data_IF_235443475167
#
_entry.id   IF_235443475167
#
_cell.length_a   1.000
_cell.length_b   1.000
_cell.length_c   1.000
_cell.angle_alpha   90.00
_cell.angle_beta   90.00
_cell.angle_gamma   90.00
#
_symmetry.space_group_name_H-M   'P 1'
#
loop_
_entity.id
_entity.type
_entity.pdbx_description
1 polymer ?
#
# COMPACT_ATOMS: atom_id res chain seq x y z
N UNK A 1 -5.54 6.26 -10.98
CA UNK A 1 -5.93 7.27 -9.62
C UNK A 1 -4.78 7.97 -8.82
N UNK A 2 -3.65 8.00 -9.32
CA UNK A 2 -2.64 9.18 -8.73
C UNK A 2 -2.85 10.51 -8.43
N UNK A 3 -2.92 11.20 -7.24
CA UNK A 3 -3.13 12.65 -6.76
C UNK A 3 -2.14 13.53 -6.87
N UNK A 4 -0.80 13.31 -6.89
CA UNK A 4 0.25 13.62 -6.64
C UNK A 4 0.46 14.77 -8.28
N UNK A 5 0.79 15.40 -7.26
CA UNK A 5 1.42 17.28 -8.10
C UNK A 5 1.91 16.24 -9.86
N UNK A 6 3.00 15.95 -9.59
CA UNK A 6 3.95 15.85 -10.63
C UNK A 6 3.40 15.37 -11.74
N UNK A 7 2.41 14.11 -11.23
CA UNK A 7 1.78 13.02 -12.33
C UNK A 7 0.72 13.89 -12.77
N UNK A 8 -0.06 14.39 -12.31
CA UNK A 8 -1.82 15.69 -12.07
C UNK A 8 -0.89 16.31 -13.65
N UNK A 9 0.31 17.09 -13.05
CA UNK A 9 0.85 18.12 -14.73
C UNK A 9 0.76 17.71 -15.48
N UNK A 10 0.94 16.47 -16.20
CA UNK A 10 1.29 15.70 -17.02
C UNK A 10 0.07 15.13 -17.67
N UNK A 11 -0.94 15.62 -16.86
CA UNK A 11 -2.67 14.87 -17.60
C UNK A 11 -3.03 13.29 -17.37
N UNK A 12 -2.25 13.06 -15.94
CA UNK A 12 -2.11 11.32 -15.87
C UNK A 12 -2.35 11.32 -14.33
N UNK A 13 -2.82 10.16 -14.18
CA UNK A 13 -3.34 9.95 -13.07
C UNK A 13 -4.66 10.19 -12.84
N UNK A 14 -4.94 10.46 -11.42
CA UNK A 14 -6.85 11.11 -11.32
C UNK A 14 -6.66 11.93 -12.32
N UNK A 15 -5.91 12.98 -12.93
CA UNK A 15 -6.23 14.09 -13.83
C UNK A 15 -6.96 13.55 -15.34
N UNK A 16 -7.34 12.40 -15.19
CA UNK A 16 -7.51 11.76 -16.30
C UNK A 16 -9.34 11.65 -16.06
N UNK A 17 -9.81 11.54 -14.41
CA UNK A 17 -10.76 11.31 -14.35
C UNK A 17 -12.11 13.11 -14.66
N UNK A 18 -11.34 13.50 -15.12
CA UNK A 18 -12.27 14.92 -15.95
C UNK A 18 -12.61 14.94 -16.61
N UNK A 19 -12.01 13.61 -17.33
CA UNK A 19 -12.67 13.11 -19.12
C UNK A 19 -12.92 11.86 -19.37
N UNK A 20 -13.49 11.50 -18.79
CA UNK A 20 -14.73 10.27 -19.17
C UNK A 20 -14.32 9.57 -20.53
N UNK A 21 -14.44 10.50 -21.44
CA UNK A 21 -14.08 10.07 -23.10
C UNK A 21 -12.96 9.89 -23.50
N UNK A 22 -11.95 10.02 -22.79
CA UNK A 22 -10.22 10.66 -22.76
C UNK A 22 -9.80 8.97 -22.44
N UNK A 23 -10.42 8.74 -20.87
CA UNK A 23 -10.25 7.76 -20.59
C UNK A 23 -10.78 6.23 -21.28
N UNK A 24 -12.27 6.37 -21.48
CA UNK A 24 -12.39 5.18 -22.71
C UNK A 24 -11.61 5.05 -23.89
N UNK A 25 -11.11 6.23 -24.12
CA UNK A 25 -9.45 5.41 -25.60
C UNK A 25 -8.56 5.34 -25.02
N UNK A 26 -8.39 5.89 -24.16
CA UNK A 26 -6.85 5.37 -23.15
C UNK A 26 -6.73 3.68 -22.53
N UNK A 27 -8.26 2.92 -22.64
CA UNK A 27 -8.49 1.79 -21.97
C UNK A 27 -8.79 0.93 -23.13
N UNK A 28 -9.12 1.54 -24.03
CA UNK A 28 -9.18 0.86 -25.49
C UNK A 28 -8.15 0.55 -26.39
N UNK A 29 -7.24 1.63 -25.96
CA UNK A 29 -5.88 1.56 -26.70
C UNK A 29 -5.07 0.43 -26.18
N UNK A 30 -5.43 0.53 -24.91
CA UNK A 30 -4.45 -0.16 -23.99
C UNK A 30 -4.82 -1.70 -23.69
N UNK A 31 -5.74 -1.92 -23.63
CA UNK A 31 -6.61 -3.40 -23.48
C UNK A 31 -6.61 -3.67 -25.32
N UNK A 32 -6.38 -3.18 -26.84
CA UNK A 32 -6.31 -3.72 -27.65
C UNK A 32 -4.79 -3.91 -28.10
N UNK A 33 -3.75 -3.77 -27.55
CA UNK A 33 -2.41 -3.54 -27.64
C UNK A 33 -1.57 -4.69 -27.03
N UNK A 34 -2.30 -5.25 -26.64
CA UNK A 34 -1.81 -6.89 -25.65
C UNK A 34 -2.32 -7.44 -25.39
N UNK A 35 -2.39 -8.81 -25.33
CA UNK A 35 -2.93 -10.39 -25.32
C UNK A 35 -3.16 -10.33 -23.75
N UNK A 36 -2.26 -9.43 -22.74
CA UNK A 36 -2.38 -9.74 -21.06
C UNK A 36 -3.51 -9.45 -20.35
N UNK A 37 -4.03 -9.84 -19.59
CA UNK A 37 -5.34 -8.94 -18.53
C UNK A 37 -4.79 -7.39 -18.34
N UNK A 38 -5.36 -6.82 -19.07
CA UNK A 38 -5.78 -5.26 -18.58
C UNK A 38 -6.23 -4.59 -17.52
N UNK A 39 -5.61 -4.45 -16.01
CA UNK A 39 -6.73 -3.92 -15.39
C UNK A 39 -6.22 -2.10 -14.93
N UNK A 40 -7.93 -1.46 -14.16
CA UNK A 40 -7.35 -0.27 -14.07
C UNK A 40 -7.68 0.06 -12.56
N UNK A 41 -6.69 1.19 -11.94
CA UNK A 41 -6.96 1.61 -10.61
C UNK A 41 -7.83 2.75 -10.44
N UNK A 42 -8.87 3.24 -10.27
CA UNK A 42 -9.03 4.63 -9.99
C UNK A 42 -9.13 5.14 -8.48
N UNK A 43 -9.75 6.58 -8.46
CA UNK A 43 -10.05 7.07 -7.29
C UNK A 43 -11.65 7.52 -7.35
N UNK A 44 -12.35 7.88 -6.75
CA UNK A 44 -14.18 8.59 -6.61
C UNK A 44 -14.35 8.91 -7.33
N UNK A 45 -13.94 10.21 -7.79
CA UNK A 45 -14.01 11.50 -8.16
C UNK A 45 -12.52 12.31 -8.08
N UNK A 46 -13.00 13.47 -8.75
CA UNK A 46 -11.43 14.37 -8.70
C UNK A 46 -11.84 15.13 -8.08
N UNK A 47 -12.85 15.59 -7.34
CA UNK A 47 -13.60 16.26 -5.86
C UNK A 47 -14.80 15.71 -5.38
N UNK A 48 -15.13 16.10 -4.16
CA UNK A 48 -16.71 15.54 -3.40
C UNK A 48 -17.45 15.93 -4.81
N UNK A 49 -17.25 17.29 -5.27
CA UNK A 49 -18.83 17.67 -6.29
C UNK A 49 -18.31 16.25 -7.25
N UNK A 50 -17.76 16.12 -7.54
CA UNK A 50 -17.36 15.86 -9.00
C UNK A 50 -17.02 13.82 -8.50
N UNK A 51 -18.17 13.01 -8.50
CA UNK A 51 -18.15 11.72 -8.17
C UNK A 51 -18.57 10.55 -9.26
N UNK A 52 -17.42 11.13 -10.48
CA UNK A 52 -17.88 9.96 -11.70
C UNK A 52 -17.30 8.65 -11.52
N UNK A 53 -16.37 7.76 -10.65
CA UNK A 53 -16.20 6.57 -10.70
C UNK A 53 -16.95 5.61 -10.99
N UNK A 54 -18.43 5.84 -10.99
CA UNK A 54 -19.49 4.67 -11.50
C UNK A 54 -19.82 4.95 -13.08
N UNK A 55 -19.37 6.25 -13.76
CA UNK A 55 -19.40 6.41 -15.00
C UNK A 55 -17.84 5.80 -15.88
N UNK A 56 -17.04 5.75 -15.14
CA UNK A 56 -15.86 5.55 -15.32
C UNK A 56 -15.58 3.69 -15.57
N UNK A 57 -16.40 3.37 -14.25
CA UNK A 57 -16.27 2.41 -14.53
C UNK A 57 -16.84 1.36 -15.16
N UNK A 58 -17.97 1.87 -16.26
CA UNK A 58 -18.75 1.46 -17.05
C UNK A 58 -18.25 0.85 -18.05
N UNK A 59 -17.72 2.69 -18.29
CA UNK A 59 -16.41 2.33 -19.22
C UNK A 59 -15.27 1.60 -19.31
N UNK A 60 -14.47 1.25 -18.03
CA UNK A 60 -13.72 0.11 -18.35
C UNK A 60 -13.95 -0.98 -18.41
N UNK A 61 -15.24 -1.81 -17.60
CA UNK A 61 -16.17 -2.37 -18.59
C UNK A 61 -16.38 -2.72 -19.83
N UNK A 62 -17.19 -1.75 -20.04
CA UNK A 62 -16.99 -1.64 -21.84
C UNK A 62 -15.86 -2.02 -22.91
N UNK A 63 -14.54 -1.18 -22.35
CA UNK A 63 -13.22 -0.89 -22.77
C UNK A 63 -12.53 -2.62 -22.47
N UNK A 64 -12.99 -3.49 -21.53
CA UNK A 64 -12.53 -4.53 -21.77
C UNK A 64 -11.09 -4.88 -20.86
N UNK A 65 -11.37 -3.84 -19.62
CA UNK A 65 -10.63 -4.41 -18.48
C UNK A 65 -10.85 -5.18 -17.61
N UNK A 66 -9.93 -6.38 -17.36
CA UNK A 66 -10.49 -7.27 -16.40
C UNK A 66 -10.72 -7.33 -14.78
N UNK A 67 -9.80 -6.23 -14.38
CA UNK A 67 -10.53 -5.85 -12.89
C UNK A 67 -10.52 -4.28 -12.88
N UNK A 68 -10.87 -4.12 -11.57
CA UNK A 68 -11.21 -2.49 -11.40
C UNK A 68 -10.68 -2.59 -9.48
N UNK A 69 -9.38 -1.97 -9.56
CA UNK A 69 -9.57 -1.02 -7.91
C UNK A 69 -10.10 0.12 -7.58
N UNK A 70 -10.78 0.21 -6.35
CA UNK A 70 -11.49 1.80 -6.55
C UNK A 70 -10.71 2.28 -4.88
N UNK A 71 -9.80 3.40 -5.04
CA UNK A 71 -9.70 3.75 -3.37
C UNK A 71 -10.64 4.89 -3.37
N UNK A 72 -11.00 4.63 -2.30
CA UNK A 72 -12.59 5.36 -1.33
C UNK A 72 -12.54 6.65 -1.15
N UNK A 73 -11.23 7.75 -2.08
CA UNK A 73 -11.20 8.95 -2.01
C UNK A 73 -11.14 9.70 -3.08
N UNK A 74 -11.82 10.95 -3.07
CA UNK A 74 -11.22 12.11 -4.27
C UNK A 74 -9.95 12.14 -4.70
N UNK A 75 -9.62 12.79 -5.69
CA UNK A 75 -8.61 13.28 -6.11
C UNK A 75 -8.10 14.53 -5.01
N UNK A 76 -8.77 15.21 -4.33
CA UNK A 76 -8.12 16.29 -3.67
C UNK A 76 -8.40 16.11 -2.40
N UNK A 77 -9.04 14.90 -1.99
CA UNK A 77 -8.66 14.47 -0.18
C UNK A 77 -7.19 13.51 -0.28
N UNK A 78 -6.74 13.07 -1.75
CA UNK A 78 -5.27 13.20 -1.19
C UNK A 78 -4.79 11.68 -0.24
N UNK A 79 -4.79 11.98 0.50
CA UNK A 79 -4.81 11.06 1.64
C UNK A 79 -5.14 10.96 3.57
N UNK A 80 -5.81 12.87 3.48
CA UNK A 80 -7.05 13.32 3.92
C UNK A 80 -8.12 12.73 4.58
N UNK A 81 -9.03 13.00 5.57
CA UNK A 81 -10.41 11.94 5.48
C UNK A 81 -10.25 10.67 5.91
N UNK A 82 -11.02 10.23 5.43
CA UNK A 82 -11.21 8.97 5.43
C UNK A 82 -11.84 8.34 3.89
N UNK A 83 -11.45 6.96 4.17
CA UNK A 83 -11.97 6.03 2.95
C UNK A 83 -13.30 6.13 3.01
N UNK A 84 -14.35 6.42 1.73
CA UNK A 84 -16.02 5.68 2.07
C UNK A 84 -15.67 4.54 0.83
N UNK A 85 -17.00 4.16 1.41
CA UNK A 85 -17.25 2.54 0.65
C UNK A 85 -18.22 2.56 -0.33
N UNK A 86 -19.21 3.15 -0.19
CA UNK A 86 -20.93 3.47 -0.49
C UNK A 86 -20.70 3.75 -2.25
N UNK A 87 -19.32 4.41 -2.61
CA UNK A 87 -19.04 4.36 -4.17
C UNK A 87 -18.42 3.51 -4.56
N UNK A 88 -18.05 2.70 -3.72
CA UNK A 88 -17.25 0.95 -4.37
C UNK A 88 -18.36 0.10 -4.28
N UNK A 89 -18.98 -0.11 -3.60
CA UNK A 89 -20.39 -0.31 -3.21
C UNK A 89 -21.44 -0.44 -4.33
N UNK A 90 -21.79 0.73 -4.74
CA UNK A 90 -22.57 1.33 -6.08
C UNK A 90 -21.68 0.67 -7.11
N UNK A 91 -20.24 0.92 -7.14
CA UNK A 91 -19.49 0.01 -8.68
C UNK A 91 -20.11 -1.06 -8.73
N UNK A 92 -19.21 -2.12 -7.59
CA UNK A 92 -19.85 -3.66 -7.66
C UNK A 92 -20.73 -4.33 -7.89
N UNK A 93 -22.15 -3.29 -7.53
CA UNK A 93 -23.16 -3.61 -7.86
C UNK A 93 -23.70 -3.48 -8.85
N UNK A 94 -22.99 -2.91 -10.10
CA UNK A 94 -23.12 -2.34 -11.27
C UNK A 94 -22.05 -3.30 -12.19
N UNK A 95 -20.79 -4.07 -12.04
CA UNK A 95 -20.27 -4.68 -12.78
C UNK A 95 -20.45 -6.29 -12.55
N UNK A 96 -19.73 -6.66 -13.80
CA UNK A 96 -19.76 -8.20 -14.04
C UNK A 96 -18.29 -8.11 -13.67
N UNK A 97 -17.28 -7.85 -14.01
CA UNK A 97 -15.68 -7.73 -14.06
C UNK A 97 -15.58 -7.73 -12.00
N UNK A 98 -13.85 -8.20 -11.69
CA UNK A 98 -14.01 -8.41 -10.31
C UNK A 98 -13.58 -6.91 -9.74
N UNK A 99 -14.05 -6.18 -8.69
CA UNK A 99 -13.62 -5.15 -8.26
C UNK A 99 -13.21 -5.11 -7.05
N UNK A 100 -12.08 -4.63 -6.27
CA UNK A 100 -11.19 -4.28 -5.69
C UNK A 100 -11.13 -3.35 -4.78
N UNK A 101 -12.17 -3.50 -3.18
CA UNK A 101 -11.46 -2.32 -2.41
C UNK A 101 -10.65 -1.79 -2.13
N UNK A 102 -9.95 -0.32 -2.11
CA UNK A 102 -9.12 0.13 -1.63
C UNK A 102 -9.30 1.36 -0.77
N UNK A 103 -8.71 1.22 0.47
CA UNK A 103 -8.13 2.80 1.36
C UNK A 103 -8.61 2.39 2.53
N UNK A 104 -7.49 2.94 3.73
CA UNK A 104 -7.94 3.01 5.07
C UNK A 104 -8.68 1.24 5.62
N UNK A 105 -7.98 -0.02 4.96
CA UNK A 105 -8.16 -1.13 4.96
C UNK A 105 -6.45 -1.83 5.90
N UNK A 106 -6.59 -1.41 7.74
CA UNK A 106 -5.58 -1.52 8.45
C UNK A 106 -5.43 -2.83 9.55
N UNK A 107 -6.49 -3.41 9.27
CA UNK A 107 -6.38 -4.42 10.22
C UNK A 107 -7.31 -5.58 9.15
N UNK A 108 -7.47 -6.91 9.97
CA UNK A 108 -7.87 -8.07 9.22
C UNK A 108 -9.91 -8.16 9.74
N UNK A 109 -9.75 -7.37 10.61
CA UNK A 109 -11.21 -6.79 10.99
C UNK A 109 -12.36 -5.90 10.17
N UNK A 110 -11.31 -5.17 9.53
CA UNK A 110 -11.28 -3.37 8.65
C UNK A 110 -11.36 -4.53 7.33
N UNK A 111 -10.73 -5.22 7.09
CA UNK A 111 -11.17 -5.65 5.62
C UNK A 111 -12.35 -6.98 5.57
N UNK A 112 -12.40 -7.65 6.35
CA UNK A 112 -13.65 -8.11 6.71
C UNK A 112 -14.95 -7.59 6.45
N UNK A 113 -15.03 -6.33 7.42
CA UNK A 113 -15.93 -5.35 7.20
C UNK A 113 -16.13 -4.82 5.93
N UNK A 114 -14.74 -3.93 5.29
CA UNK A 114 -14.84 -3.34 3.89
C UNK A 114 -15.68 -4.47 3.01
N UNK A 115 -15.12 -5.72 3.03
CA UNK A 115 -15.41 -6.76 2.19
C UNK A 115 -17.16 -6.73 2.12
N UNK A 116 -17.61 -7.17 3.72
CA UNK A 116 -18.98 -7.35 3.98
C UNK A 116 -19.74 -6.29 3.05
N UNK A 117 -19.50 -4.71 3.82
CA UNK A 117 -20.42 -3.66 3.29
C UNK A 117 -20.37 -3.20 1.94
N UNK A 118 -18.90 -3.54 0.63
CA UNK A 118 -19.22 -3.37 -0.41
C UNK A 118 -19.43 -4.26 -1.02
N UNK A 119 -19.33 -5.72 -0.87
CA UNK A 119 -19.73 -7.00 -1.58
C UNK A 119 -18.48 -7.17 -2.49
N UNK A 120 -17.60 -6.24 -2.43
CA UNK A 120 -16.20 -6.61 -3.17
C UNK A 120 -15.14 -7.85 -3.46
N UNK A 121 -14.93 -8.33 -4.76
CA UNK A 121 -14.10 -9.61 -4.86
C UNK A 121 -12.91 -9.84 -4.19
N UNK A 122 -11.97 -8.54 -3.64
CA UNK A 122 -10.97 -8.38 -2.99
C UNK A 122 -10.97 -6.80 -2.23
N UNK A 123 -9.73 -7.09 -1.25
CA UNK A 123 -9.28 -5.63 -0.84
C UNK A 123 -7.61 -5.87 -1.28
N UNK A 124 -7.40 -3.96 -1.41
CA UNK A 124 -6.21 -3.98 -1.57
C UNK A 124 -5.33 -3.13 -0.48
N UNK A 125 -4.52 -3.34 0.16
CA UNK A 125 -3.82 -3.32 1.32
C UNK A 125 -2.37 -1.98 1.15
N UNK A 126 -2.53 -0.81 1.43
CA UNK A 126 -1.33 0.23 0.99
C UNK A 126 -0.25 0.16 2.35
N UNK A 127 -0.65 1.50 2.70
CA UNK A 127 -0.19 2.03 4.10
C UNK A 127 0.28 0.99 5.31
N UNK A 128 -0.92 -0.02 5.36
CA UNK A 128 -0.66 -0.72 6.54
C UNK A 128 0.14 -2.25 6.23
N UNK A 129 0.68 -2.18 5.58
CA UNK A 129 1.84 -3.35 5.16
C UNK A 129 2.78 -2.30 5.12
N UNK A 130 3.80 -1.47 5.01
CA UNK A 130 4.66 -0.67 5.55
C UNK A 130 5.09 -0.77 6.65
N UNK A 131 5.77 -1.96 7.07
CA UNK A 131 6.38 -2.54 8.13
C UNK A 131 5.49 -3.08 8.73
N UNK A 132 4.67 -3.95 8.15
CA UNK A 132 3.72 -5.04 8.95
C UNK A 132 3.30 -5.58 7.27
N UNK A 133 4.66 -6.41 6.86
CA UNK A 133 4.36 -7.01 5.74
C UNK A 133 3.31 -8.42 6.23
N UNK A 134 3.21 -9.10 7.35
CA UNK A 134 2.50 -10.11 7.81
C UNK A 134 1.16 -9.44 7.64
N UNK A 135 0.41 -8.47 7.62
CA UNK A 135 -1.08 -7.99 7.62
C UNK A 135 -1.48 -9.33 6.49
N UNK A 136 -0.86 -9.51 5.73
CA UNK A 136 -2.04 -9.73 4.45
C UNK A 136 -2.13 -11.25 4.70
N UNK A 137 -1.18 -12.21 5.48
CA UNK A 137 -1.16 -13.29 6.09
C UNK A 137 -2.64 -13.36 7.46
N UNK A 138 -2.31 -12.25 8.11
CA UNK A 138 -3.38 -11.97 9.20
C UNK A 138 -4.83 -11.88 8.96
N UNK A 139 -5.16 -10.90 7.35
CA UNK A 139 -6.02 -10.58 7.01
C UNK A 139 -6.57 -12.11 6.41
N UNK A 140 -6.08 -12.71 5.66
CA UNK A 140 -6.52 -14.31 4.72
C UNK A 140 -6.71 -14.90 6.35
N UNK A 141 -6.11 -15.38 7.59
CA UNK A 141 -6.64 -15.38 8.28
C UNK A 141 -7.41 -15.96 8.67
N UNK A 142 -7.95 -14.48 9.18
CA UNK A 142 -9.15 -13.79 9.87
C UNK A 142 -10.33 -13.99 9.08
N UNK A 143 -10.17 -13.73 7.61
CA UNK A 143 -11.50 -14.47 6.59
C UNK A 143 -11.92 -15.77 6.43
N UNK A 144 -10.34 -16.54 6.60
CA UNK A 144 -10.60 -17.95 6.69
C UNK A 144 -11.34 -18.59 7.89
N UNK A 145 -11.18 -18.16 9.58
CA UNK A 145 -11.26 -18.69 10.71
C UNK A 145 -12.31 -17.90 11.13
N UNK A 146 -12.50 -16.41 10.88
CA UNK A 146 -13.07 -15.79 12.28
C UNK A 146 -12.07 -15.29 13.12
N UNK A 147 -10.90 -16.18 13.59
CA UNK A 147 -10.32 -15.59 14.29
C UNK A 147 -8.85 -14.43 14.19
N UNK A 148 -8.30 -13.83 15.24
CA UNK A 148 -7.07 -13.19 15.17
C UNK A 148 -6.02 -13.80 15.28
N UNK A 149 -4.81 -13.58 14.45
CA UNK A 149 -3.59 -13.97 14.68
C UNK A 149 -3.37 -13.21 15.77
N UNK A 150 -1.74 -13.63 16.65
CA UNK A 150 -1.24 -13.16 17.75
C UNK A 150 -0.22 -11.84 16.68
N UNK A 151 0.45 -11.14 17.52
CA UNK A 151 1.33 -10.44 16.30
C UNK A 151 2.47 -11.06 16.32
N UNK A 152 3.46 -11.34 15.05
CA UNK A 152 4.41 -11.97 15.28
C UNK A 152 5.79 -11.78 16.39
N UNK A 153 6.75 -12.50 16.30
CA UNK A 153 7.47 -12.25 17.59
C UNK A 153 8.66 -11.28 17.33
N UNK A 154 9.17 -10.49 17.85
CA UNK A 154 10.15 -9.68 17.39
C UNK A 154 11.41 -10.60 16.86
N UNK A 155 11.56 -11.60 16.95
CA UNK A 155 12.91 -12.63 16.58
C UNK A 155 12.14 -13.08 15.34
N UNK A 156 11.28 -12.96 14.64
CA UNK A 156 10.33 -13.57 12.91
C UNK A 156 10.53 -11.94 12.55
N UNK A 157 9.94 -10.48 13.45
CA UNK A 157 10.43 -9.21 12.87
C UNK A 157 11.71 -9.06 12.10
N UNK A 158 12.68 -9.33 13.34
CA UNK A 158 14.04 -8.78 13.25
C UNK A 158 14.43 -9.54 11.89
N UNK A 159 13.85 -11.14 11.86
CA UNK A 159 14.60 -12.02 10.79
C UNK A 159 14.28 -12.24 9.39
N UNK A 160 13.06 -11.63 9.02
CA UNK A 160 12.08 -10.92 7.84
C UNK A 160 12.81 -10.01 7.45
N UNK A 161 13.29 -8.84 8.64
CA UNK A 161 13.85 -7.10 8.45
C UNK A 161 15.12 -7.75 8.01
N UNK A 162 16.09 -8.57 8.46
CA UNK A 162 17.52 -8.71 7.91
C UNK A 162 17.96 -9.42 6.43
N UNK A 163 16.33 -10.07 6.60
CA UNK A 163 16.55 -11.08 4.76
C UNK A 163 16.32 -10.12 3.81
N UNK A 164 14.93 -8.98 4.34
CA UNK A 164 14.85 -7.52 3.54
C UNK A 164 16.02 -6.88 3.25
N UNK A 165 16.48 -6.25 3.84
CA UNK A 165 17.65 -5.46 3.95
C UNK A 165 18.77 -6.59 2.83
N UNK A 166 18.98 -7.55 3.24
CA UNK A 166 19.67 -8.21 2.15
C UNK A 166 19.58 -8.00 1.15
N UNK A 167 18.10 -8.20 0.22
CA UNK A 167 17.31 -8.38 -0.79
C UNK A 167 17.32 -7.10 -1.27
N UNK A 168 17.28 -6.27 -0.47
CA UNK A 168 17.39 -4.58 -1.22
C UNK A 168 18.97 -4.34 -1.01
N UNK A 169 20.26 -4.54 -0.81
CA UNK A 169 21.46 -4.62 -0.73
C UNK A 169 21.78 -5.27 -2.55
N UNK A 170 21.53 -6.39 -2.24
CA UNK A 170 21.34 -7.36 -3.79
C UNK A 170 20.55 -6.95 -4.61
N UNK A 171 19.82 -6.33 -5.01
CA UNK A 171 19.14 -5.74 -5.79
C UNK A 171 19.89 -4.55 -6.62
N UNK A 172 19.61 -3.17 -5.48
CA UNK A 172 20.04 -2.24 -5.78
C UNK A 172 21.52 -1.94 -5.93
N UNK A 173 22.30 -3.04 -5.43
CA UNK A 173 23.88 -2.53 -5.24
C UNK A 173 24.35 -1.92 -3.73
N UNK A 174 25.73 -1.61 -3.26
CA UNK A 174 25.37 -0.92 -2.30
C UNK A 174 25.02 0.21 -1.65
N UNK A 175 25.26 1.54 -2.60
CA UNK A 175 25.28 2.78 -2.29
C UNK A 175 23.61 2.90 -2.42
N UNK A 176 22.76 2.47 -3.12
CA UNK A 176 21.68 2.45 -3.39
C UNK A 176 20.35 2.04 -2.74
N UNK A 177 20.91 -0.09 -2.19
CA UNK A 177 20.24 -0.84 -1.26
C UNK A 177 20.27 0.09 0.04
N UNK A 178 21.67 0.42 0.50
CA UNK A 178 21.58 1.07 1.71
C UNK A 178 20.54 2.69 1.52
N UNK A 179 20.40 3.45 0.81
CA UNK A 179 19.57 4.43 0.79
C UNK A 179 18.29 4.17 0.48
N UNK A 180 17.62 3.04 -0.11
CA UNK A 180 16.25 2.77 -0.15
C UNK A 180 15.92 1.92 1.13
N UNK A 181 16.84 1.43 1.73
CA UNK A 181 16.73 0.65 3.07
C UNK A 181 16.13 1.24 4.33
N UNK A 182 16.40 2.48 3.99
CA UNK A 182 16.37 3.70 5.42
C UNK A 182 14.37 3.99 5.30
N UNK A 183 13.91 3.96 4.41
CA UNK A 183 12.53 4.06 4.40
C UNK A 183 12.03 2.77 4.65
N UNK A 184 12.56 1.43 4.61
CA UNK A 184 11.90 0.38 5.34
C UNK A 184 12.00 0.19 6.83
N UNK A 185 13.10 0.60 6.84
CA UNK A 185 13.95 0.70 8.57
C UNK A 185 12.97 1.51 9.30
N UNK A 186 12.65 2.80 8.65
CA UNK A 186 12.31 3.81 9.50
C UNK A 186 10.04 3.36 9.28
N UNK A 187 9.61 2.44 8.67
CA UNK A 187 8.24 1.78 8.59
C UNK A 187 8.19 0.52 9.74
N UNK A 188 9.27 -0.25 10.07
CA UNK A 188 9.51 -1.38 11.05
C UNK A 188 9.41 -0.67 12.65
N UNK A 189 10.15 0.47 12.32
CA UNK A 189 10.34 0.98 13.48
C UNK A 189 9.35 1.74 14.48
N UNK A 190 8.56 2.10 13.53
CA UNK A 190 7.08 3.31 13.55
C UNK A 190 6.54 3.69 14.88
N UNK A 191 6.28 2.70 15.03
CA UNK A 191 5.26 1.72 16.76
C UNK A 191 5.75 1.86 17.89
N UNK A 192 7.43 2.00 18.01
CA UNK A 192 8.39 1.75 18.69
C UNK A 192 8.74 2.76 19.24
N UNK A 193 8.76 3.31 20.70
CA UNK A 193 9.20 4.48 21.76
C UNK A 193 10.51 5.19 21.33
N UNK A 194 11.24 4.55 21.32
CA UNK A 194 12.97 4.31 20.66
C UNK A 194 12.92 4.75 19.18
N UNK A 195 11.56 4.57 18.65
CA UNK A 195 11.58 4.69 16.63
C UNK A 195 12.57 5.95 16.60
N UNK A 196 12.94 6.98 17.06
CA UNK A 196 13.32 8.32 16.70
C UNK A 196 14.63 8.18 17.04
N UNK A 197 15.28 7.58 18.05
CA UNK A 197 16.43 7.03 18.02
C UNK A 197 16.84 6.56 16.91
N UNK A 198 16.65 5.08 16.45
CA UNK A 198 16.60 4.11 16.03
C UNK A 198 17.09 4.72 14.61
N UNK A 199 15.89 5.31 14.21
CA UNK A 199 16.33 5.99 12.68
C UNK A 199 17.00 6.65 12.66
N UNK A 200 17.28 7.99 13.42
CA UNK A 200 18.62 9.05 13.24
C UNK A 200 19.92 7.81 13.64
N UNK A 201 20.17 6.82 13.64
CA UNK A 201 21.11 5.78 13.80
C UNK A 201 21.18 5.09 12.54
N UNK A 202 20.38 4.46 12.08
CA UNK A 202 20.02 3.80 10.85
C UNK A 202 20.12 4.91 9.63
N UNK A 203 20.01 5.79 9.86
CA UNK A 203 20.02 6.71 8.08
C UNK A 203 21.85 7.59 8.60
N UNK A 204 22.25 7.49 9.37
CA UNK A 204 23.90 7.73 9.27
C UNK A 204 24.20 6.68 9.00
N UNK A 205 23.90 5.27 8.84
CA UNK A 205 24.63 4.28 8.35
C UNK A 205 24.98 4.68 6.88
N UNK A 206 25.82 4.58 6.10
CA UNK A 206 26.39 4.27 5.17
C UNK A 206 26.66 3.02 4.27
N UNK A 207 27.04 2.14 5.29
CA UNK A 207 27.21 0.78 4.15
C UNK A 207 26.33 -0.60 4.66
N UNK A 208 25.98 -1.46 4.07
CA UNK A 208 24.97 -2.66 4.15
C UNK A 208 25.40 -3.31 5.74
N UNK A 209 26.87 -3.39 5.65
CA UNK A 209 27.35 -4.05 7.02
C UNK A 209 26.69 -3.46 8.24
N UNK A 210 26.70 -1.80 8.14
CA UNK A 210 26.01 -1.23 9.51
C UNK A 210 24.71 -1.40 9.56
N UNK A 211 24.21 -0.97 8.35
CA UNK A 211 22.48 -1.35 8.95
C UNK A 211 21.84 -2.41 9.36
N UNK A 212 22.69 -3.79 8.83
CA UNK A 212 22.76 -5.15 9.33
C UNK A 212 22.94 -5.52 11.01
N UNK A 213 24.08 -4.69 11.18
CA UNK A 213 24.25 -4.53 12.85
C UNK A 213 23.54 -4.00 13.16
N UNK A 214 23.46 -2.95 13.25
CA UNK A 214 22.17 -1.97 13.95
C UNK A 214 20.61 -2.41 14.26
N UNK A 215 20.67 -3.22 12.72
CA UNK A 215 19.29 -3.54 12.86
C UNK A 215 18.98 -4.96 13.79
N UNK A 216 19.93 -5.99 14.00
CA UNK A 216 20.49 -6.80 14.27
C UNK A 216 20.23 -6.70 16.28
N UNK A 217 21.19 -5.48 16.06
CA UNK A 217 21.21 -5.35 18.00
C UNK A 217 20.40 -4.68 18.46
N UNK A 218 20.08 -3.62 17.39
CA UNK A 218 18.40 -3.52 18.05
C UNK A 218 17.41 -4.19 18.57
N UNK A 219 17.16 -5.21 17.24
CA UNK A 219 16.34 -6.21 17.92
C UNK A 219 16.68 -7.22 18.93
N UNK A 220 17.97 -7.55 18.72
CA UNK A 220 18.23 -8.26 19.96
C UNK A 220 18.08 -8.07 21.20
N UNK A 221 18.12 -6.59 21.28
CA UNK A 221 17.98 -5.90 22.66
C UNK A 221 16.95 -6.33 23.19
N UNK A 222 16.02 -5.69 21.92
CA UNK A 222 14.20 -5.66 22.35
C UNK A 222 13.79 -7.21 22.82
N UNK A 223 14.68 -7.95 22.60
CA UNK A 223 14.14 -9.62 23.03
C UNK A 223 14.48 -9.74 24.23
N UNK A 224 15.70 -9.52 24.70
CA UNK A 224 16.57 -9.14 25.83
C UNK A 224 15.92 -8.54 26.56
N UNK A 225 14.80 -7.82 26.20
CA UNK A 225 14.12 -6.99 27.26
C UNK A 225 15.15 -5.90 28.02
N UNK A 226 16.05 -5.44 27.24
CA UNK A 226 17.11 -4.10 27.30
C UNK A 226 17.14 -3.07 26.89
N UNK A 227 17.49 -1.65 27.18
CA UNK A 227 17.86 -0.65 26.67
C UNK A 227 18.64 -0.72 25.16
N UNK A 228 18.64 -0.65 23.36
CA UNK A 228 18.96 -1.08 22.74
C UNK A 228 20.14 0.02 22.63
N UNK A 229 21.75 0.18 22.85
CA UNK A 229 22.98 0.64 22.26
C UNK A 229 22.49 1.29 21.10
N UNK A 230 21.82 2.79 20.77
CA UNK A 230 21.28 3.45 19.83
C UNK A 230 22.94 4.54 19.58
N UNK A 231 24.21 4.64 19.13
CA UNK A 231 24.77 5.64 18.79
C UNK A 231 24.20 7.00 18.54
N UNK A 232 24.28 7.73 18.89
CA UNK A 232 23.89 8.75 18.42
C UNK A 232 24.28 9.50 17.69
N UNK A 233 23.80 9.77 16.59
CA UNK A 233 24.10 10.60 15.08
C UNK A 233 25.03 11.59 15.76
N UNK A 234 26.68 11.82 15.31
CA UNK A 234 27.54 13.03 15.73
C UNK A 234 26.94 14.62 15.04
#
# INVERSE_FOLDING_TARGET
>A
GCPAKKVCNVWAGSALMRDEALVGRILEGVVGAVEVPVTLKIRTGWDAEHRNAPAIARVAQASGIAALAVHGRTRDQHYTGQAEYDTIAAIKATLDIPVIANGDIDSPRKAAEVLRLTGCDAVMVGRAAQGNPWIFGQIAHFLATGETLPPPMLAEVRDVLLGHLEALHAFYGEPQGVRIARKHLGWYAKDHPESAAFRATVNAAETPGQQLAITRDYFDALIAGVAPVLLAAA
#
